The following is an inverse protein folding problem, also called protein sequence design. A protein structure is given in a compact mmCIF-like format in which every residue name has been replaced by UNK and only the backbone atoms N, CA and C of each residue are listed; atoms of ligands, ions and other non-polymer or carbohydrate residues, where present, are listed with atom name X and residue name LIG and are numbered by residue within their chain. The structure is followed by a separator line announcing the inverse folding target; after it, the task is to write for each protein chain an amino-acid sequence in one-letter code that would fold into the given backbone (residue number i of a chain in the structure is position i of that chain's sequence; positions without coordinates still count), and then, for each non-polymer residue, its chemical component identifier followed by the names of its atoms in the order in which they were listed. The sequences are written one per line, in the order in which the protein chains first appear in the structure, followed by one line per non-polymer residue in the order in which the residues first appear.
data_IF_177280568353
#
_entry.id   IF_177280568353
#
_cell.length_a   1.000
_cell.length_b   1.000
_cell.length_c   1.000
_cell.angle_alpha   90.00
_cell.angle_beta   90.00
_cell.angle_gamma   90.00
#
_symmetry.space_group_name_H-M   'P 1'
#
loop_
_entity.id
_entity.type
_entity.pdbx_description
1 polymer ?
#
# COMPACT_ATOMS: atom_id res chain seq x y z
N UNK A 1 8.35 4.67 -0.02
CA UNK A 1 9.06 5.11 -1.31
C UNK A 1 8.59 4.91 -2.35
N UNK A 2 8.12 5.59 -3.80
CA UNK A 2 7.79 5.61 -4.84
C UNK A 2 8.55 5.29 -5.87
N UNK A 3 8.64 5.05 -7.24
CA UNK A 3 9.88 4.83 -8.36
C UNK A 3 9.01 4.89 -9.30
N UNK A 4 8.72 5.99 -10.48
CA UNK A 4 8.41 5.86 -11.73
C UNK A 4 9.27 4.63 -12.59
N UNK A 5 9.14 4.05 -13.26
CA UNK A 5 9.78 2.53 -13.74
C UNK A 5 9.44 2.35 -15.65
N UNK A 6 8.51 3.51 -15.73
CA UNK A 6 7.99 3.45 -17.30
C UNK A 6 8.14 4.73 -18.13
N UNK A 7 8.75 4.86 -19.22
CA UNK A 7 9.02 6.14 -19.91
C UNK A 7 7.58 6.51 -20.71
N UNK A 8 6.31 5.30 -21.44
CA UNK A 8 5.54 5.89 -21.86
C UNK A 8 4.30 5.38 -21.34
N UNK A 9 3.94 5.24 -20.13
CA UNK A 9 2.86 5.10 -18.83
C UNK A 9 3.15 5.34 -17.91
N UNK A 10 2.67 5.90 -17.43
CA UNK A 10 3.05 6.38 -15.47
C UNK A 10 1.82 5.49 -14.85
N UNK A 11 3.73 4.66 -14.66
CA UNK A 11 3.66 3.55 -13.50
C UNK A 11 4.77 3.66 -12.38
N UNK A 12 4.39 3.31 -11.33
CA UNK A 12 5.23 3.49 -10.47
C UNK A 12 5.64 2.26 -9.67
N UNK A 13 6.10 2.09 -9.04
CA UNK A 13 6.69 0.38 -8.12
C UNK A 13 6.76 1.14 -6.76
N UNK A 14 6.00 0.74 -5.74
CA UNK A 14 5.65 1.53 -4.51
C UNK A 14 6.53 0.31 -3.29
N UNK A 15 6.78 0.95 -2.33
CA UNK A 15 7.29 0.31 -1.10
C UNK A 15 6.75 1.06 0.02
N UNK A 16 6.01 0.55 0.74
CA UNK A 16 5.78 1.64 2.19
C UNK A 16 5.66 0.73 3.19
N UNK A 17 5.28 1.39 4.46
CA UNK A 17 4.55 1.04 5.63
C UNK A 17 3.97 1.53 6.61
N UNK A 18 2.86 0.90 6.84
CA UNK A 18 2.05 1.77 8.07
C UNK A 18 2.58 1.16 9.32
N UNK A 19 2.86 2.93 9.87
CA UNK A 19 3.15 2.28 11.37
C UNK A 19 2.37 3.10 12.31
N UNK A 20 1.42 1.60 13.03
CA UNK A 20 0.10 2.22 13.79
C UNK A 20 0.43 2.46 14.78
N UNK A 21 0.17 3.29 15.99
CA UNK A 21 0.27 3.07 17.10
C UNK A 21 -0.70 4.45 17.94
N UNK A 22 -2.04 3.42 17.36
CA UNK A 22 -3.13 4.36 17.90
C UNK A 22 -3.48 3.10 19.34
N UNK A 23 -4.52 3.65 20.28
CA UNK A 23 -5.38 2.71 20.85
C UNK A 23 -5.37 1.50 21.23
N UNK A 24 -6.31 1.38 19.58
CA UNK A 24 -6.55 0.33 19.21
C UNK A 24 -5.63 -0.94 18.50
N UNK A 25 -4.71 -0.21 17.50
CA UNK A 25 -3.65 -0.80 16.53
C UNK A 25 -2.13 -0.19 16.97
N UNK A 26 -1.23 -1.63 17.43
CA UNK A 26 0.30 -0.91 17.40
C UNK A 26 0.83 -2.17 16.84
N UNK A 27 1.67 -1.35 15.73
CA UNK A 27 2.45 -2.41 14.98
C UNK A 27 3.06 -1.72 13.74
N UNK A 28 3.36 -2.46 12.40
CA UNK A 28 3.66 -2.32 11.38
C UNK A 28 3.10 -2.90 10.43
N UNK A 29 2.54 -2.85 9.21
CA UNK A 29 2.09 -3.45 8.34
C UNK A 29 2.94 -3.39 6.71
N UNK A 30 4.02 -4.38 5.86
CA UNK A 30 4.42 -3.23 4.84
C UNK A 30 4.11 -3.99 3.75
N UNK A 31 4.00 -3.43 2.88
CA UNK A 31 3.18 -3.03 1.65
C UNK A 31 4.63 -3.23 0.08
N UNK A 32 4.94 -3.87 -0.73
CA UNK A 32 5.20 -3.89 -2.26
C UNK A 32 4.70 -4.46 -3.02
N UNK A 33 4.68 -3.39 -3.91
CA UNK A 33 4.57 -3.80 -4.96
C UNK A 33 4.22 -3.01 -6.31
N UNK A 34 3.56 -3.21 -7.92
CA UNK A 34 3.42 -2.35 -8.80
C UNK A 34 2.34 -1.44 -8.27
N UNK A 35 2.11 0.06 -8.99
CA UNK A 35 1.18 0.82 -8.98
C UNK A 35 1.18 1.07 -10.24
N UNK A 36 0.17 0.74 -11.49
CA UNK A 36 -0.14 1.15 -12.71
C UNK A 36 -1.34 2.35 -11.98
N UNK A 37 -0.66 3.52 -12.16
CA UNK A 37 -1.56 4.76 -11.91
C UNK A 37 -2.61 5.00 -12.31
N UNK A 38 -2.84 4.61 -13.56
CA UNK A 38 -3.86 4.66 -14.90
C UNK A 38 -4.95 3.81 -14.32
N UNK A 39 -4.45 2.81 -13.49
CA UNK A 39 -5.52 2.04 -12.82
C UNK A 39 -6.41 2.28 -11.90
N UNK A 40 -7.81 2.55 -11.58
CA UNK A 40 -8.77 2.86 -10.72
C UNK A 40 -8.22 2.19 -9.30
N UNK A 41 -7.90 1.33 -9.55
CA UNK A 41 -8.05 0.09 -8.17
C UNK A 41 -6.71 -0.75 -8.46
N UNK A 42 -6.06 -0.95 -7.80
CA UNK A 42 -5.03 -2.16 -7.79
C UNK A 42 -4.56 -2.46 -6.73
N UNK A 43 -4.39 -3.70 -6.31
CA UNK A 43 -3.34 -5.00 -5.80
C UNK A 43 -2.29 -4.65 -5.36
N UNK A 44 -1.61 -4.40 -4.04
CA UNK A 44 -0.37 -4.80 -3.48
C UNK A 44 -0.10 -5.83 -2.52
N UNK A 45 1.05 -6.40 -2.71
CA UNK A 45 1.00 -7.47 -1.53
C UNK A 45 1.15 -6.69 0.31
N UNK A 46 0.79 -7.31 0.66
CA UNK A 46 1.08 -7.45 2.62
C UNK A 46 2.00 -8.27 2.73
N UNK A 47 3.64 -7.83 2.54
CA UNK A 47 4.79 -8.87 2.63
C UNK A 47 5.07 -9.27 4.50
N UNK A 48 4.70 -8.45 4.80
CA UNK A 48 4.94 -8.96 6.66
C UNK A 48 4.33 -7.86 7.77
N UNK A 49 4.63 -8.27 8.72
CA UNK A 49 3.92 -7.31 10.06
C UNK A 49 4.57 -7.47 11.26
N UNK A 50 4.78 -6.40 12.03
CA UNK A 50 5.13 -6.41 13.27
C UNK A 50 4.31 -6.11 14.57
N UNK A 51 4.17 -5.98 15.80
CA UNK A 51 3.48 -5.97 16.97
C UNK A 51 1.92 -6.59 16.73
N UNK A 52 0.84 -6.19 16.01
CA UNK A 52 -0.32 -6.47 16.35
C UNK A 52 -0.61 -7.25 15.29
N UNK A 53 0.29 -7.32 14.31
CA UNK A 53 -0.01 -7.41 12.56
C UNK A 53 1.04 -8.44 12.44
N UNK A 54 2.05 -8.92 13.63
CA UNK A 54 2.86 -10.41 13.59
C UNK A 54 2.78 -11.25 12.99
N UNK A 55 3.94 -11.53 11.72
CA UNK A 55 3.34 -12.70 10.84
C UNK A 55 2.46 -12.57 9.87
N UNK A 56 1.50 -11.38 9.70
CA UNK A 56 0.85 -11.39 8.80
C UNK A 56 0.92 -10.68 7.08
N UNK A 57 0.11 -11.64 6.49
CA UNK A 57 0.06 -12.00 5.18
C UNK A 57 -1.02 -11.50 4.63
N UNK A 58 -1.43 -10.69 3.47
CA UNK A 58 -2.48 -10.48 2.60
C UNK A 58 -2.02 -10.01 1.67
N UNK A 59 -3.18 -9.67 1.39
CA UNK A 59 -3.37 -8.25 -0.53
C UNK A 59 -4.17 -6.83 0.32
N UNK A 60 -3.32 -5.26 -0.59
CA UNK A 60 -4.17 -4.57 0.25
C UNK A 60 -4.51 -3.85 -1.24
N UNK A 61 -5.56 -3.39 -1.49
CA UNK A 61 -5.93 -2.60 -2.65
C UNK A 61 -5.88 -1.45 -2.36
N UNK A 62 -5.35 -0.61 -3.27
CA UNK A 62 -4.82 0.45 -3.60
C UNK A 62 -6.38 1.24 -4.11
N UNK A 63 -6.93 2.38 -3.84
CA UNK A 63 -7.75 3.14 -4.77
C UNK A 63 -7.01 4.45 -4.58
N UNK A 64 -6.91 5.64 -6.04
CA UNK A 64 -6.84 6.48 -6.55
C UNK A 64 -7.92 7.62 -6.01
N UNK A 65 -8.26 8.03 -4.74
CA UNK A 65 -9.68 9.07 -4.50
C UNK A 65 -9.38 10.55 -5.41
N UNK A 66 -7.91 10.92 -5.30
CA UNK A 66 -7.49 12.53 -5.71
C UNK A 66 -6.13 12.31 -6.49
N UNK A 67 -5.90 13.03 -7.71
CA UNK A 67 -4.90 13.11 -8.39
C UNK A 67 -4.78 14.31 -8.93
N UNK A 68 -4.08 15.25 -8.05
CA UNK A 68 -3.80 16.42 -8.66
C UNK A 68 -1.91 16.49 -8.96
N UNK A 69 -2.20 16.35 -10.28
CA UNK A 69 -0.62 16.12 -11.17
C UNK A 69 0.28 15.56 -10.08
N UNK A 70 1.52 16.42 -9.73
CA UNK A 70 2.59 16.45 -9.32
C UNK A 70 2.40 16.88 -7.35
N UNK A 71 1.91 17.12 -6.88
CA UNK A 71 1.37 17.92 -6.17
C UNK A 71 1.05 17.01 -4.82
N UNK A 72 -0.27 16.45 -4.68
CA UNK A 72 -1.11 15.78 -4.32
C UNK A 72 -1.80 14.24 -4.72
N UNK A 73 -1.65 13.42 -3.68
CA UNK A 73 -2.80 12.27 -4.21
C UNK A 73 -3.05 11.52 -2.92
N UNK A 74 -4.46 10.98 -3.30
CA UNK A 74 -4.83 10.74 -1.66
C UNK A 74 -5.47 8.89 -2.24
N UNK A 75 -4.49 8.27 -1.54
CA UNK A 75 -5.09 6.39 -1.56
C UNK A 75 -6.33 5.83 -0.48
N UNK A 76 -7.06 5.14 -0.93
CA UNK A 76 -7.82 5.19 0.08
C UNK A 76 -6.74 3.40 0.02
N UNK A 77 -6.66 2.97 0.76
CA UNK A 77 -5.90 1.49 0.80
C UNK A 77 -7.11 0.65 2.13
N UNK A 78 -7.47 -0.37 1.08
CA UNK A 78 -8.67 -1.77 1.72
C UNK A 78 -7.25 -3.01 2.14
N UNK A 79 -7.19 -3.51 3.43
CA UNK A 79 -6.54 -4.24 3.60
C UNK A 79 -7.22 -5.09 3.83
N UNK A 80 -7.08 -6.55 3.19
CA UNK A 80 -7.58 -8.09 3.46
C UNK A 80 -5.84 -8.68 3.50
N UNK A 81 -6.41 -9.23 5.50
CA UNK A 81 -5.29 -10.45 5.48
C UNK A 81 -6.34 -11.57 5.57
N UNK A 82 -5.36 -12.40 5.12
CA UNK A 82 -5.52 -14.15 5.08
C UNK A 82 -4.98 -14.73 5.73
N UNK A 83 -3.63 -14.18 6.40
CA UNK A 83 -2.74 -15.15 7.24
C UNK A 83 -2.84 -14.05 8.76
N UNK A 84 -3.61 -14.57 10.26
CA UNK A 84 -3.33 -13.71 10.83
C UNK A 84 -3.03 -14.34 12.37
N UNK A 85 -2.29 -14.08 13.06
CA UNK A 85 -2.05 -14.76 14.39
C UNK A 85 -2.74 -14.11 15.97
#
# INVERSE_FOLDING_TARGET
MYVYDKKDILTAWLAFWFALNSSDYKGTISFVGVDPLMDTTRDISVVGGTGDFFMARGVATLMTDAYEQEVYFRLRVDINLYECW
#
